data_IF_008769567536
#
_entry.id   IF_008769567536
#
_cell.length_a   1.000
_cell.length_b   1.000
_cell.length_c   1.000
_cell.angle_alpha   90.00
_cell.angle_beta   90.00
_cell.angle_gamma   90.00
#
_symmetry.space_group_name_H-M   'P 1'
#
loop_
_entity.id
_entity.type
_entity.pdbx_description
1 polymer ?
#
# COMPACT_ATOMS: atom_id res chain seq x y z
N UNK A 1 54.31 36.65 50.73
CA UNK A 1 52.51 36.59 51.28
C UNK A 1 51.60 37.94 50.85
N UNK A 2 50.60 37.79 50.43
CA UNK A 2 49.32 37.20 50.90
C UNK A 2 48.89 36.30 50.02
N UNK A 3 47.83 35.06 50.84
CA UNK A 3 47.07 34.70 50.98
C UNK A 3 45.79 35.22 50.18
N UNK A 4 45.34 34.50 49.49
CA UNK A 4 43.94 34.78 48.89
C UNK A 4 42.96 33.94 48.90
N UNK A 5 41.83 34.24 49.54
CA UNK A 5 40.42 33.34 50.05
C UNK A 5 40.02 32.60 49.01
N UNK A 6 39.93 31.37 48.73
CA UNK A 6 38.77 30.62 48.38
C UNK A 6 37.73 30.86 48.88
N UNK A 7 36.81 31.32 48.19
CA UNK A 7 35.48 31.59 48.63
C UNK A 7 34.66 30.64 47.65
N UNK A 8 33.98 29.72 48.27
CA UNK A 8 33.26 28.50 48.46
C UNK A 8 31.60 29.13 47.86
N UNK A 9 30.94 29.11 46.49
CA UNK A 9 29.68 29.28 46.25
C UNK A 9 29.26 28.22 45.42
N UNK A 10 28.61 27.17 46.47
CA UNK A 10 27.66 26.29 45.96
C UNK A 10 26.16 26.72 45.68
N UNK A 11 26.18 27.19 44.20
CA UNK A 11 24.96 28.12 44.17
C UNK A 11 23.81 26.86 44.01
N UNK A 12 23.07 26.84 45.43
CA UNK A 12 22.06 26.46 45.34
C UNK A 12 20.63 25.54 43.90
N UNK A 13 20.45 27.40 43.61
CA UNK A 13 19.42 27.50 42.23
C UNK A 13 20.53 26.69 40.90
N UNK A 14 21.54 26.33 40.74
CA UNK A 14 22.22 25.51 39.20
C UNK A 14 22.01 23.95 39.35
N UNK A 15 21.92 23.70 41.35
CA UNK A 15 21.59 22.55 41.28
C UNK A 15 20.13 22.00 41.29
N UNK A 16 19.72 23.24 41.39
CA UNK A 16 17.79 22.60 41.56
C UNK A 16 17.34 22.60 39.99
N UNK A 17 18.19 23.37 39.32
CA UNK A 17 17.87 23.41 37.58
C UNK A 17 18.03 22.51 36.96
N UNK A 18 19.54 21.97 37.45
CA UNK A 18 20.35 20.95 36.89
C UNK A 18 19.17 19.27 37.40
N UNK A 19 18.46 19.66 38.05
CA UNK A 19 18.14 18.35 39.21
C UNK A 19 16.35 18.48 38.37
N UNK A 20 16.22 19.21 38.21
CA UNK A 20 14.92 19.69 37.69
C UNK A 20 14.75 19.31 36.04
N UNK A 21 15.77 19.63 35.19
CA UNK A 21 16.05 19.42 33.93
C UNK A 21 16.22 17.75 33.55
N UNK A 22 16.93 17.15 34.56
CA UNK A 22 17.30 15.39 35.10
C UNK A 22 16.16 14.83 35.42
N UNK A 23 15.12 15.13 35.95
CA UNK A 23 13.58 14.35 36.45
C UNK A 23 12.92 14.37 35.08
N UNK A 24 12.70 16.03 34.21
CA UNK A 24 12.14 15.97 33.50
C UNK A 24 12.49 15.20 32.36
N UNK A 25 13.72 14.84 32.18
CA UNK A 25 14.18 14.12 30.98
C UNK A 25 14.09 12.56 30.93
N UNK A 26 14.26 11.95 32.98
CA UNK A 26 13.83 10.99 32.98
C UNK A 26 12.55 10.52 33.48
N UNK A 27 11.31 11.16 33.22
CA UNK A 27 9.69 11.58 33.23
C UNK A 27 9.59 11.39 31.87
N UNK A 28 9.90 11.94 30.83
CA UNK A 28 9.61 11.72 29.18
C UNK A 28 10.80 10.01 28.26
N UNK A 29 11.48 10.13 28.99
CA UNK A 29 11.89 8.61 28.90
C UNK A 29 11.19 7.65 29.45
N UNK A 30 10.83 7.20 30.86
CA UNK A 30 9.93 6.74 30.98
C UNK A 30 8.59 6.13 30.72
N UNK A 31 7.96 8.15 29.97
CA UNK A 31 6.84 7.71 29.19
C UNK A 31 7.24 6.83 28.15
N UNK A 32 8.21 7.15 27.45
CA UNK A 32 8.68 6.39 26.25
C UNK A 32 8.71 5.01 26.47
N UNK A 33 9.37 4.59 27.61
CA UNK A 33 9.60 3.34 27.57
C UNK A 33 8.15 2.56 28.20
N UNK A 34 7.59 3.16 28.64
CA UNK A 34 5.91 2.60 28.77
C UNK A 34 4.70 2.72 27.09
N UNK A 35 4.96 3.64 26.74
CA UNK A 35 4.72 3.98 25.02
C UNK A 35 5.62 2.34 24.42
N UNK A 36 6.22 1.87 24.09
CA UNK A 36 7.04 0.90 23.82
C UNK A 36 6.49 -0.69 24.42
N UNK A 37 5.88 -0.56 25.19
CA UNK A 37 5.11 -1.83 25.71
C UNK A 37 3.62 -2.02 25.34
N UNK A 38 3.02 -1.15 25.11
CA UNK A 38 1.61 -0.86 23.80
C UNK A 38 1.27 -1.36 22.59
N UNK A 39 2.81 -1.69 21.97
CA UNK A 39 2.40 -2.04 20.87
C UNK A 39 2.72 -3.51 20.85
N UNK A 40 1.16 -3.53 20.93
CA UNK A 40 0.81 -5.50 21.08
C UNK A 40 0.86 -5.83 19.12
N UNK A 41 2.07 -5.71 18.53
CA UNK A 41 2.91 -6.72 17.55
C UNK A 41 2.78 -8.32 17.82
N UNK A 42 1.24 -8.31 18.26
CA UNK A 42 0.63 -9.70 18.23
C UNK A 42 0.22 -10.27 16.80
N UNK A 43 1.81 -10.75 16.14
CA UNK A 43 1.65 -11.38 15.35
C UNK A 43 0.49 -12.70 15.13
N UNK A 44 -0.73 -12.64 14.59
CA UNK A 44 -1.77 -13.43 15.06
C UNK A 44 -1.56 -14.86 14.34
N UNK A 45 -1.34 -15.91 15.40
CA UNK A 45 -0.99 -17.34 14.77
C UNK A 45 -1.98 -17.37 13.93
N UNK A 46 -1.89 -17.77 12.55
CA UNK A 46 -2.53 -18.08 11.28
C UNK A 46 -3.75 -18.93 11.73
N UNK A 47 -5.18 -17.94 11.55
CA UNK A 47 -6.20 -18.72 11.64
C UNK A 47 -6.30 -20.49 11.15
N UNK A 48 -6.30 -21.36 11.68
CA UNK A 48 -6.57 -23.11 11.33
C UNK A 48 -7.66 -23.30 11.06
N UNK A 49 -8.94 -22.18 10.25
CA UNK A 49 -9.99 -22.05 9.20
C UNK A 49 -8.79 -22.11 8.17
N UNK A 50 -9.31 -23.80 7.28
CA UNK A 50 -8.60 -23.21 5.84
C UNK A 50 -10.15 -23.16 4.72
N UNK A 51 -9.74 -21.82 3.92
CA UNK A 51 -11.56 -21.84 3.29
C UNK A 51 -11.52 -22.35 2.50
N UNK A 52 -12.42 -22.90 1.59
CA UNK A 52 -13.51 -23.79 0.96
C UNK A 52 -14.15 -22.96 -0.37
N UNK A 53 -13.71 -24.22 -1.18
CA UNK A 53 -14.42 -23.41 -2.18
C UNK A 53 -14.95 -24.45 -3.03
N UNK A 54 -15.92 -24.22 -4.36
CA UNK A 54 -16.55 -25.24 -4.29
C UNK A 54 -16.49 -25.73 -6.18
N UNK A 55 -16.18 -26.38 -6.89
CA UNK A 55 -16.15 -26.90 -8.28
C UNK A 55 -17.60 -26.52 -9.19
N UNK A 56 -18.46 -26.76 -8.52
CA UNK A 56 -20.11 -26.11 -9.21
C UNK A 56 -19.76 -24.71 -8.72
N UNK A 57 -20.86 -24.18 -9.52
CA UNK A 57 -21.62 -22.44 -9.02
C UNK A 57 -22.66 -22.64 -8.17
N UNK A 58 -22.66 -22.37 -6.53
CA UNK A 58 -23.11 -22.60 -5.81
C UNK A 58 -23.36 -21.53 -5.24
N UNK A 59 -22.78 -20.47 -5.55
CA UNK A 59 -23.32 -18.90 -5.27
C UNK A 59 -23.56 -18.04 -6.42
N UNK A 60 -24.62 -17.18 -5.55
CA UNK A 60 -25.09 -16.02 -6.22
C UNK A 60 -23.51 -14.88 -6.03
N UNK A 61 -24.00 -13.99 -6.92
CA UNK A 61 -22.43 -12.94 -7.36
C UNK A 61 -22.74 -11.45 -7.13
N UNK A 62 -22.35 -11.02 -6.05
CA UNK A 62 -22.70 -9.43 -5.49
C UNK A 62 -21.39 -8.60 -6.75
N UNK A 63 -21.39 -7.84 -7.03
CA UNK A 63 -20.58 -6.74 -7.94
C UNK A 63 -20.09 -5.55 -7.40
N UNK A 64 -19.22 -5.34 -7.12
CA UNK A 64 -18.84 -3.71 -6.57
C UNK A 64 -18.07 -3.39 -7.57
N UNK A 65 -18.58 -2.39 -7.88
CA UNK A 65 -17.40 -1.62 -9.74
C UNK A 65 -16.55 -0.02 -9.01
N UNK A 66 -15.23 -0.01 -9.67
CA UNK A 66 -14.66 1.25 -9.39
C UNK A 66 -14.30 1.51 -8.35
N UNK A 67 -13.88 0.91 -6.96
CA UNK A 67 -13.56 0.90 -6.05
C UNK A 67 -12.24 1.54 -5.87
N UNK A 68 -11.81 2.34 -5.79
CA UNK A 68 -10.57 3.33 -5.24
C UNK A 68 -9.61 2.33 -4.05
N UNK A 69 -8.89 1.95 -4.88
CA UNK A 69 -7.74 1.18 -3.60
C UNK A 69 -6.37 2.31 -3.41
N UNK A 70 -6.67 3.37 -4.09
CA UNK A 70 -5.18 4.23 -3.95
C UNK A 70 -5.39 5.52 -4.82
N UNK A 71 -4.05 6.19 -5.23
CA UNK A 71 -3.41 6.76 -5.93
C UNK A 71 -2.19 6.70 -6.34
N UNK A 72 -2.18 7.73 -7.58
CA UNK A 72 -0.61 7.73 -8.35
C UNK A 72 -0.51 8.77 -9.30
N UNK A 73 0.79 9.20 -8.96
CA UNK A 73 1.10 10.03 -10.82
C UNK A 73 0.67 9.47 -12.11
N UNK A 74 -0.11 9.56 -12.90
CA UNK A 74 -0.27 9.72 -14.22
C UNK A 74 0.16 10.72 -14.98
N UNK A 75 0.04 10.19 -15.93
CA UNK A 75 -0.11 11.50 -17.32
C UNK A 75 -1.29 11.72 -18.00
N UNK A 76 -2.31 13.06 -17.63
CA UNK A 76 -3.55 13.12 -17.97
C UNK A 76 -3.64 13.99 -19.28
N UNK A 77 -3.98 12.92 -20.45
CA UNK A 77 -3.99 13.87 -21.78
C UNK A 77 -4.57 15.18 -22.26
N UNK A 78 -5.76 15.14 -21.55
CA UNK A 78 -6.53 16.77 -21.71
C UNK A 78 -6.02 18.00 -20.72
N UNK A 79 -5.32 17.48 -20.03
CA UNK A 79 -4.29 18.82 -18.94
C UNK A 79 -3.46 18.57 -19.75
N UNK A 80 -2.58 17.99 -20.39
CA UNK A 80 -1.08 17.49 -21.07
C UNK A 80 -0.01 17.85 -19.83
N UNK A 81 -0.42 16.93 -18.67
CA UNK A 81 -0.06 16.99 -17.39
C UNK A 81 0.15 15.97 -16.53
N UNK A 82 1.25 15.76 -15.74
CA UNK A 82 1.30 14.60 -14.99
C UNK A 82 0.50 15.12 -13.47
N UNK A 83 -0.82 14.26 -12.95
CA UNK A 83 -1.50 14.69 -11.89
C UNK A 83 -1.74 13.21 -10.92
N UNK A 84 -1.92 13.81 -10.22
CA UNK A 84 -2.95 12.26 -9.21
C UNK A 84 -3.89 11.84 -9.80
N UNK A 85 -3.89 10.34 -9.62
CA UNK A 85 -4.77 9.97 -10.87
C UNK A 85 -5.58 8.42 -9.69
N UNK A 86 -6.36 8.03 -9.62
CA UNK A 86 -7.20 7.36 -8.75
C UNK A 86 -7.12 5.90 -9.78
N UNK A 87 -6.63 4.88 -8.77
CA UNK A 87 -6.21 3.80 -9.21
C UNK A 87 -7.17 2.85 -8.50
N UNK A 88 -8.13 2.18 -9.43
CA UNK A 88 -9.28 1.51 -9.00
C UNK A 88 -9.75 -0.02 -9.26
N UNK A 89 -10.32 -1.11 -8.43
CA UNK A 89 -10.74 -2.02 -8.74
C UNK A 89 -12.09 -2.26 -8.57
N UNK A 90 -12.48 -3.62 -9.02
CA UNK A 90 -13.76 -4.07 -9.16
C UNK A 90 -13.73 -5.51 -8.42
N UNK A 91 -14.77 -5.95 -7.36
CA UNK A 91 -15.06 -6.57 -6.77
C UNK A 91 -16.30 -8.02 -7.18
N UNK A 92 -16.04 -9.06 -7.05
CA UNK A 92 -16.96 -9.86 -7.15
C UNK A 92 -16.81 -11.04 -6.38
N UNK A 93 -17.59 -11.16 -5.62
CA UNK A 93 -17.62 -11.98 -4.09
C UNK A 93 -19.04 -12.41 -4.12
N UNK A 94 -18.84 -14.05 -3.59
CA UNK A 94 -20.03 -14.88 -3.44
C UNK A 94 -21.15 -13.96 -1.97
N UNK A 95 -22.67 -14.46 -2.45
CA UNK A 95 -23.22 -14.20 -1.15
C UNK A 95 -23.29 -15.11 -0.60
N UNK A 96 -24.16 -14.98 0.51
CA UNK A 96 -24.60 -15.66 1.70
C UNK A 96 -23.79 -16.34 2.03
N UNK A 97 -22.16 -16.59 2.50
CA UNK A 97 -21.19 -16.80 2.98
C UNK A 97 -21.28 -16.86 4.38
N UNK A 98 -21.01 -17.59 5.19
CA UNK A 98 -21.20 -17.79 6.44
C UNK A 98 -19.43 -17.51 7.22
N UNK A 99 -18.43 -17.87 6.67
CA UNK A 99 -16.91 -17.07 6.76
C UNK A 99 -16.23 -16.82 5.50
N UNK A 100 -15.08 -16.59 5.89
CA UNK A 100 -13.72 -16.25 5.61
C UNK A 100 -13.97 -16.65 3.98
N UNK A 101 -13.22 -16.24 2.77
CA UNK A 101 -13.25 -16.88 1.29
C UNK A 101 -11.72 -16.66 1.07
N UNK A 102 -11.03 -17.41 0.19
CA UNK A 102 -9.71 -16.96 -0.23
C UNK A 102 -10.06 -15.78 -1.85
N UNK A 103 -8.88 -14.82 -1.65
CA UNK A 103 -8.75 -14.09 -2.52
C UNK A 103 -8.19 -14.15 -3.64
N UNK A 104 -8.45 -13.86 -4.68
CA UNK A 104 -7.96 -13.76 -6.25
C UNK A 104 -7.67 -12.18 -6.47
N UNK A 105 -6.68 -11.99 -6.56
CA UNK A 105 -6.05 -10.42 -6.95
C UNK A 105 -5.85 -10.89 -8.40
N UNK A 106 -6.52 -10.22 -9.40
CA UNK A 106 -5.92 -10.79 -11.06
C UNK A 106 -5.61 -9.24 -11.40
N UNK A 107 -4.37 -9.30 -11.87
CA UNK A 107 -3.54 -8.00 -12.89
C UNK A 107 -3.96 -8.54 -14.20
N UNK A 108 -4.76 -7.57 -14.93
CA UNK A 108 -4.91 -7.83 -16.42
C UNK A 108 -3.39 -7.85 -17.14
N UNK A 109 -3.53 -8.38 -18.46
CA UNK A 109 -2.12 -8.61 -19.40
C UNK A 109 -2.36 -7.41 -20.57
N UNK A 110 -1.69 -7.46 -21.04
CA UNK A 110 -1.63 -6.36 -22.03
C UNK A 110 0.30 -5.39 -22.15
N UNK A 111 1.20 -6.50 -21.53
CA UNK A 111 1.94 -5.94 -21.64
C UNK A 111 2.14 -4.62 -21.18
N UNK A 112 2.07 -4.43 -19.83
CA UNK A 112 2.14 -3.07 -19.28
C UNK A 112 1.46 -1.83 -20.33
N UNK A 113 1.19 -1.94 -21.65
CA UNK A 113 1.08 -1.36 -22.80
C UNK A 113 -0.56 -0.52 -22.46
N UNK A 114 -1.22 -1.95 -22.06
CA UNK A 114 -2.55 -1.46 -22.29
C UNK A 114 -3.61 -2.74 -21.38
N UNK A 115 -5.04 -2.76 -21.66
CA UNK A 115 -5.22 -3.96 -21.09
C UNK A 115 -6.49 -2.61 -19.72
N UNK A 116 -7.48 -3.63 -19.00
CA UNK A 116 -8.59 -2.80 -18.22
C UNK A 116 -9.15 -3.98 -17.28
N UNK A 117 -9.09 -3.67 -16.26
CA UNK A 117 -10.03 -4.80 -15.16
C UNK A 117 -11.38 -4.68 -15.96
N UNK A 118 -12.16 -3.88 -16.47
CA UNK A 118 -13.26 -4.45 -17.03
C UNK A 118 -13.34 -5.18 -18.10
N UNK A 119 -12.31 -5.71 -18.94
CA UNK A 119 -12.23 -7.02 -20.07
C UNK A 119 -13.20 -7.84 -19.67
N UNK A 120 -14.24 -8.06 -21.42
CA UNK A 120 -14.98 -8.78 -20.71
C UNK A 120 -15.01 -10.28 -20.36
N UNK A 121 -13.12 -10.17 -20.88
CA UNK A 121 -13.18 -12.12 -20.42
C UNK A 121 -12.57 -12.09 -18.66
N UNK A 122 -12.05 -10.86 -18.42
CA UNK A 122 -11.98 -10.71 -16.66
C UNK A 122 -13.20 -10.57 -16.09
N UNK A 123 -14.31 -9.91 -16.65
CA UNK A 123 -15.51 -10.08 -15.84
C UNK A 123 -15.83 -11.23 -16.01
N UNK A 124 -16.04 -12.48 -16.85
CA UNK A 124 -16.73 -13.72 -16.78
C UNK A 124 -15.92 -14.11 -15.79
N UNK A 125 -14.11 -14.10 -16.02
CA UNK A 125 -13.42 -14.65 -14.80
C UNK A 125 -13.92 -14.64 -13.17
N UNK A 126 -14.06 -13.17 -13.17
CA UNK A 126 -14.59 -12.80 -11.62
C UNK A 126 -16.19 -13.67 -11.35
N UNK A 127 -16.64 -13.66 -12.49
CA UNK A 127 -17.93 -14.23 -11.80
C UNK A 127 -17.84 -15.54 -11.97
N UNK A 128 -17.21 -16.36 -12.43
CA UNK A 128 -16.85 -17.74 -12.57
C UNK A 128 -16.16 -18.32 -11.32
N UNK A 129 -14.91 -17.85 -10.83
CA UNK A 129 -14.86 -18.02 -9.43
C UNK A 129 -15.35 -17.17 -8.24
N UNK A 130 -16.02 -16.32 -8.34
CA UNK A 130 -17.30 -15.84 -7.24
C UNK A 130 -18.33 -16.87 -7.29
N UNK A 131 -19.34 -17.08 -7.91
CA UNK A 131 -19.69 -18.21 -7.98
C UNK A 131 -19.29 -19.44 -7.23
N UNK A 132 -17.96 -20.26 -7.15
CA UNK A 132 -17.86 -20.82 -6.95
C UNK A 132 -16.93 -20.75 -5.42
N UNK A 133 -17.45 -19.74 -4.83
CA UNK A 133 -16.62 -19.04 -3.66
C UNK A 133 -15.36 -18.63 -3.35
N UNK A 134 -15.07 -17.99 -4.31
CA UNK A 134 -13.44 -16.89 -4.08
C UNK A 134 -13.89 -15.42 -3.80
N UNK A 135 -13.01 -14.52 -3.08
CA UNK A 135 -13.41 -13.56 -3.97
C UNK A 135 -12.49 -12.67 -4.71
N UNK A 136 -13.17 -12.57 -6.07
CA UNK A 136 -12.27 -12.35 -6.75
C UNK A 136 -12.12 -10.49 -7.28
N UNK A 137 -11.21 -10.05 -7.47
CA UNK A 137 -10.51 -8.77 -7.16
C UNK A 137 -9.64 -8.38 -8.93
N UNK A 138 -10.59 -7.71 -9.63
CA UNK A 138 -9.68 -7.47 -10.82
C UNK A 138 -9.32 -5.94 -10.78
N UNK A 139 -7.93 -5.81 -11.12
CA UNK A 139 -7.05 -4.09 -10.35
C UNK A 139 -7.25 -3.61 -11.96
N UNK A 140 -7.24 -2.14 -11.89
CA UNK A 140 -6.38 -1.64 -12.96
C UNK A 140 -5.08 -1.20 -12.64
N UNK A 141 -4.45 -0.73 -13.22
CA UNK A 141 -2.60 -0.29 -12.66
C UNK A 141 -2.34 0.55 -14.07
N UNK A 142 -1.39 1.39 -13.35
CA UNK A 142 -0.86 2.35 -14.69
C UNK A 142 0.01 1.68 -15.79
N UNK A 143 -0.25 1.99 -16.68
CA UNK A 143 0.50 1.56 -17.94
C UNK A 143 1.26 2.22 -18.65
N UNK A 144 1.85 2.12 -19.80
CA UNK A 144 2.00 3.50 -20.66
C UNK A 144 1.51 4.51 -21.22
N UNK A 145 -0.18 4.36 -20.96
CA UNK A 145 -0.99 5.74 -21.13
C UNK A 145 -0.73 6.81 -20.44
N UNK A 146 0.13 6.18 -19.16
CA UNK A 146 -0.25 6.93 -18.44
C UNK A 146 1.22 7.72 -17.79
N UNK A 147 1.80 7.87 -18.87
CA UNK A 147 3.29 8.09 -19.00
C UNK A 147 2.95 9.05 -20.06
N UNK A 148 3.47 10.44 -19.79
CA UNK A 148 3.57 11.70 -20.38
C UNK A 148 5.40 12.26 -20.45
N UNK A 149 5.68 13.18 -20.45
CA UNK A 149 7.12 13.61 -21.06
C UNK A 149 7.77 14.04 -19.31
N UNK A 150 6.86 14.55 -18.20
CA UNK A 150 7.13 14.06 -16.88
C UNK A 150 7.34 12.96 -16.22
N UNK A 151 8.65 12.45 -16.77
CA UNK A 151 8.69 10.90 -15.85
C UNK A 151 9.16 11.07 -14.53
N UNK A 152 9.90 11.75 -14.45
CA UNK A 152 10.51 12.10 -12.77
C UNK A 152 9.40 11.96 -11.85
N UNK A 153 8.35 11.95 -11.77
CA UNK A 153 7.28 11.79 -10.79
C UNK A 153 6.95 10.59 -10.88
N UNK A 154 7.59 9.58 -11.58
CA UNK A 154 6.51 8.40 -12.16
C UNK A 154 7.35 7.17 -11.13
N UNK A 155 8.77 7.56 -11.39
CA UNK A 155 9.81 6.21 -11.39
C UNK A 155 11.20 7.37 -10.23
N UNK A 156 12.10 6.46 -9.60
CA UNK A 156 13.37 6.98 -9.38
C UNK A 156 14.03 7.09 -10.58
N UNK A 157 14.89 8.29 -10.61
CA UNK A 157 15.66 8.62 -11.19
C UNK A 157 16.42 7.99 -11.56
N UNK A 158 17.62 7.06 -11.05
CA UNK A 158 18.34 5.86 -11.09
C UNK A 158 17.66 5.28 -12.81
N UNK A 159 16.61 4.74 -12.32
CA UNK A 159 15.49 4.03 -13.05
C UNK A 159 15.40 4.45 -14.18
N UNK A 160 14.99 6.17 -14.13
CA UNK A 160 14.97 6.75 -15.21
C UNK A 160 16.35 6.67 -16.26
N UNK A 161 17.21 7.31 -15.39
CA UNK A 161 18.55 7.28 -16.46
C UNK A 161 18.99 5.72 -16.65
N UNK A 162 18.61 4.65 -16.13
CA UNK A 162 18.85 3.53 -16.92
C UNK A 162 18.17 2.74 -18.13
N UNK A 163 16.60 3.05 -17.70
CA UNK A 163 15.86 3.03 -18.96
C UNK A 163 16.25 4.13 -20.21
N UNK A 164 16.55 5.38 -20.19
CA UNK A 164 17.00 5.82 -21.01
C UNK A 164 18.11 5.97 -22.05
N UNK A 165 19.03 5.35 -21.40
CA UNK A 165 20.35 5.00 -21.92
C UNK A 165 20.61 3.73 -22.18
N UNK A 166 19.76 2.58 -21.89
CA UNK A 166 20.04 1.20 -22.63
C UNK A 166 19.18 0.61 -23.07
N UNK A 167 17.82 1.24 -23.16
CA UNK A 167 16.76 0.90 -23.97
C UNK A 167 16.09 1.65 -25.31
N UNK A 168 15.62 1.08 -26.15
CA UNK A 168 14.87 1.92 -27.42
C UNK A 168 13.74 2.56 -26.77
N UNK A 169 13.51 4.00 -27.20
CA UNK A 169 12.27 4.49 -26.76
C UNK A 169 11.07 4.15 -26.63
N UNK A 170 10.71 3.06 -27.26
CA UNK A 170 9.63 2.60 -26.87
C UNK A 170 9.18 1.38 -26.10
N UNK A 171 10.79 0.91 -25.66
CA UNK A 171 10.61 -0.18 -24.57
C UNK A 171 10.98 0.85 -23.10
N UNK A 172 11.63 2.08 -22.96
CA UNK A 172 11.65 2.61 -21.78
C UNK A 172 10.58 3.17 -21.62
N UNK A 173 9.11 3.53 -21.95
CA UNK A 173 8.12 3.83 -21.43
C UNK A 173 7.77 2.74 -20.90
N UNK A 174 7.61 1.63 -21.50
CA UNK A 174 7.52 0.01 -20.89
C UNK A 174 7.90 -0.47 -20.07
N UNK A 175 9.41 -0.44 -19.64
CA UNK A 175 9.99 -0.29 -18.19
C UNK A 175 9.71 0.58 -17.23
N UNK A 176 9.21 1.80 -16.99
CA UNK A 176 9.13 2.96 -16.33
C UNK A 176 7.64 2.34 -16.19
N UNK A 177 6.75 1.30 -16.86
CA UNK A 177 5.25 1.18 -16.62
C UNK A 177 5.54 -0.10 -16.02
N UNK A 178 6.24 -0.82 -16.31
CA UNK A 178 6.47 -2.15 -14.76
C UNK A 178 6.39 -1.81 -13.90
N UNK A 179 7.54 -0.61 -13.46
CA UNK A 179 7.79 0.03 -12.12
C UNK A 179 6.51 0.14 -11.59
N UNK A 180 5.55 1.25 -11.86
CA UNK A 180 4.24 1.51 -11.85
C UNK A 180 3.16 0.76 -11.39
N UNK A 181 3.35 -0.31 -12.53
CA UNK A 181 2.28 -1.40 -12.16
C UNK A 181 2.10 -2.59 -10.61
N UNK A 182 3.97 -2.73 -10.61
CA UNK A 182 4.49 -3.07 -9.35
C UNK A 182 4.00 -2.40 -7.85
N UNK A 183 4.14 -1.12 -8.13
CA UNK A 183 3.35 -0.34 -7.07
C UNK A 183 1.79 -0.34 -6.82
N UNK A 184 1.82 -0.45 -7.35
CA UNK A 184 0.18 -0.21 -7.89
C UNK A 184 -0.68 -1.86 -7.47
N UNK A 185 0.30 -2.93 -7.71
CA UNK A 185 -0.11 -3.88 -7.03
C UNK A 185 0.12 -4.08 -5.60
N UNK A 186 1.34 -3.62 -5.38
CA UNK A 186 1.74 -3.69 -4.19
C UNK A 186 0.13 -2.79 -3.34
N UNK A 187 0.19 -1.63 -3.55
CA UNK A 187 -0.59 -0.84 -2.83
C UNK A 187 -2.20 -1.85 -2.75
N UNK A 188 -2.57 -2.21 -4.50
CA UNK A 188 -3.89 -2.89 -3.93
C UNK A 188 -3.83 -3.76 -3.40
N UNK A 189 -2.45 -4.79 -2.85
CA UNK A 189 -2.50 -5.80 -2.15
C UNK A 189 -2.36 -5.36 -0.72
N UNK A 190 -2.26 -3.96 -0.34
CA UNK A 190 -2.34 -3.75 0.98
C UNK A 190 -3.34 -3.27 1.54
N UNK A 191 -4.56 -2.73 0.47
CA UNK A 191 -5.31 -2.17 0.59
C UNK A 191 -6.48 -2.83 0.50
N UNK A 192 -6.59 -4.33 0.24
CA UNK A 192 -6.96 -5.82 0.31
C UNK A 192 -7.03 -5.89 1.15
N UNK A 193 -5.35 -6.30 2.05
CA UNK A 193 -5.39 -6.74 3.51
C UNK A 193 -6.10 -6.13 4.84
N UNK A 194 -6.33 -4.42 4.11
CA UNK A 194 -6.71 -3.44 5.09
C UNK A 194 -8.32 -3.85 5.30
N UNK A 195 -8.77 -4.12 4.22
CA UNK A 195 -10.27 -4.28 4.05
C UNK A 195 -10.51 -5.75 4.55
N UNK A 196 -9.54 -6.34 5.07
CA UNK A 196 -9.94 -8.20 4.95
C UNK A 196 -11.44 -8.59 5.20
N UNK A 197 -11.60 -8.03 6.43
CA UNK A 197 -12.85 -7.90 7.50
C UNK A 197 -14.39 -7.39 6.38
N UNK A 198 -13.66 -6.61 5.88
CA UNK A 198 -15.21 -6.22 5.06
C UNK A 198 -15.38 -6.77 3.86
N UNK A 199 -14.66 -7.59 3.35
CA UNK A 199 -14.45 -8.47 2.24
C UNK A 199 -14.91 -9.79 2.53
N UNK A 200 -14.70 -10.34 3.75
CA UNK A 200 -14.61 -11.57 3.91
C UNK A 200 -13.73 -12.51 3.67
N UNK A 201 -12.53 -12.22 3.78
CA UNK A 201 -11.37 -12.65 3.46
C UNK A 201 -10.02 -13.31 4.10
N UNK A 202 -9.78 -14.28 4.08
CA UNK A 202 -8.56 -14.71 5.16
C UNK A 202 -7.03 -14.07 4.20
#
# INVERSE_FOLDING_TARGET
MPFMSFFSMYNKSFIYVFLSRLMIGALFTLQFLLASCAMDDAVSEPSPFVPTVQRQPTYEVEKVMDVVYGYGYGYHAELDSTIETALMLDIYRPTGITSPRPVYMFLHGGGFVGGAKSNENIKAMGEYFASRGWVFLSIDYRTTAHIGQDVSKLAPQEWINMALQNIEENRSAQFIAMYMAQRDAKAAMRWTMANDEQLSID
#
